data_IF_459030322101
#
_entry.id   IF_459030322101
#
_cell.length_a   1.000
_cell.length_b   1.000
_cell.length_c   1.000
_cell.angle_alpha   90.00
_cell.angle_beta   90.00
_cell.angle_gamma   90.00
#
_symmetry.space_group_name_H-M   'P 1'
#
loop_
_entity.id
_entity.type
_entity.pdbx_description
1 polymer ?
#
# COMPACT_ATOMS: atom_id res chain seq x y z
N UNK A 1 -17.13 42.59 -37.68
CA UNK A 1 -17.09 41.87 -36.56
C UNK A 1 -15.63 41.79 -35.55
N UNK A 2 -15.37 42.11 -34.71
CA UNK A 2 -14.02 42.50 -34.30
C UNK A 2 -13.29 41.06 -33.80
N UNK A 3 -11.90 41.56 -33.94
CA UNK A 3 -10.92 40.13 -34.32
C UNK A 3 -10.76 39.69 -33.10
N UNK A 4 -10.84 40.22 -31.39
CA UNK A 4 -10.72 39.83 -30.49
C UNK A 4 -11.84 38.68 -30.49
N UNK A 5 -13.06 38.31 -30.99
CA UNK A 5 -13.79 37.10 -30.91
C UNK A 5 -13.33 35.91 -31.38
N UNK A 6 -12.08 36.23 -32.26
CA UNK A 6 -11.64 34.59 -32.98
C UNK A 6 -10.35 34.28 -32.03
N UNK A 7 -9.48 35.46 -31.54
CA UNK A 7 -8.52 34.87 -30.31
C UNK A 7 -8.80 34.43 -29.12
N UNK A 8 -10.58 34.63 -28.32
CA UNK A 8 -11.01 34.34 -27.50
C UNK A 8 -11.37 33.12 -27.59
N UNK A 9 -11.62 32.46 -29.10
CA UNK A 9 -12.18 30.60 -29.64
C UNK A 9 -10.92 30.06 -29.47
N UNK A 10 -9.89 30.56 -29.97
CA UNK A 10 -8.30 29.83 -30.17
C UNK A 10 -7.46 29.70 -28.29
N UNK A 11 -8.16 30.35 -27.67
CA UNK A 11 -7.55 30.54 -26.15
C UNK A 11 -8.66 29.53 -25.61
N UNK A 12 -9.93 29.46 -25.88
CA UNK A 12 -10.92 28.47 -25.06
C UNK A 12 -10.34 26.81 -25.42
N UNK A 13 -9.61 26.63 -26.93
CA UNK A 13 -9.58 25.10 -27.68
C UNK A 13 -8.72 24.90 -26.96
N UNK A 14 -7.26 26.00 -26.49
CA UNK A 14 -5.77 25.51 -25.93
C UNK A 14 -5.92 24.97 -24.74
N UNK A 15 -7.19 25.65 -23.44
CA UNK A 15 -7.35 25.25 -22.32
C UNK A 15 -8.38 23.93 -22.14
N UNK A 16 -8.90 23.37 -23.76
CA UNK A 16 -9.41 21.87 -23.33
C UNK A 16 -8.53 20.99 -24.04
N UNK A 17 -7.79 21.45 -24.75
CA UNK A 17 -6.92 20.49 -25.31
C UNK A 17 -5.36 20.04 -24.09
N UNK A 18 -5.31 21.30 -23.27
CA UNK A 18 -4.37 20.92 -22.19
C UNK A 18 -5.22 20.07 -21.00
N UNK A 19 -6.10 20.69 -21.33
CA UNK A 19 -7.14 19.61 -19.48
C UNK A 19 -7.30 17.83 -20.33
N UNK A 20 -7.66 17.54 -21.68
CA UNK A 20 -7.67 16.44 -21.42
C UNK A 20 -6.32 15.47 -21.82
N UNK A 21 -5.25 16.22 -22.09
CA UNK A 21 -4.18 15.94 -22.00
C UNK A 21 -3.71 15.29 -20.64
N UNK A 22 -3.34 16.46 -19.61
CA UNK A 22 -3.58 16.11 -18.23
C UNK A 22 -4.10 15.06 -17.37
N UNK A 23 -5.84 15.09 -18.31
CA UNK A 23 -6.31 13.66 -17.83
C UNK A 23 -5.79 12.29 -18.20
N UNK A 24 -5.55 12.11 -19.61
CA UNK A 24 -4.98 11.18 -20.34
C UNK A 24 -3.78 10.64 -19.27
N UNK A 25 -3.33 11.80 -19.46
CA UNK A 25 -1.60 11.73 -18.33
C UNK A 25 -1.99 10.70 -17.49
N UNK A 26 -2.61 11.35 -16.48
CA UNK A 26 -3.27 10.90 -15.28
C UNK A 26 -3.98 9.53 -15.03
N UNK A 27 -4.41 9.17 -16.18
CA UNK A 27 -4.99 8.04 -16.67
C UNK A 27 -4.18 6.84 -16.73
N UNK A 28 -3.55 7.51 -17.84
CA UNK A 28 -2.27 6.59 -17.87
C UNK A 28 -0.99 6.33 -16.89
N UNK A 29 -0.99 7.33 -16.24
CA UNK A 29 -0.22 7.26 -15.09
C UNK A 29 -0.79 6.01 -14.01
N UNK A 30 -2.03 5.95 -13.37
CA UNK A 30 -2.65 5.42 -12.66
C UNK A 30 -3.03 3.99 -13.19
N UNK A 31 -2.92 3.35 -14.45
CA UNK A 31 -2.88 2.15 -15.08
C UNK A 31 -1.56 1.62 -14.98
N UNK A 32 -0.65 2.51 -15.14
CA UNK A 32 0.69 1.89 -15.03
C UNK A 32 0.96 1.52 -13.83
N UNK A 33 0.89 2.81 -12.74
CA UNK A 33 1.30 2.53 -11.09
C UNK A 33 0.06 1.34 -10.40
N UNK A 34 -1.03 1.68 -11.12
CA UNK A 34 -2.18 0.41 -10.23
C UNK A 34 -1.66 -0.68 -10.15
N UNK A 35 -1.08 -1.82 -10.82
CA UNK A 35 -0.87 -3.33 -10.64
C UNK A 35 0.51 -3.43 -9.87
N UNK A 36 1.46 -2.06 -9.87
CA UNK A 36 2.59 -2.48 -8.59
C UNK A 36 2.04 -2.07 -7.40
N UNK A 37 1.66 -1.29 -6.75
CA UNK A 37 0.79 -1.00 -5.39
C UNK A 37 -0.17 -2.14 -5.21
N UNK A 38 -0.84 -3.05 -6.02
CA UNK A 38 -1.62 -3.82 -5.81
C UNK A 38 -1.15 -5.41 -4.99
N UNK A 39 0.10 -5.52 -5.25
CA UNK A 39 1.14 -6.56 -4.89
C UNK A 39 1.92 -6.09 -3.61
N UNK A 40 0.68 -5.74 -2.87
CA UNK A 40 1.33 -6.14 -1.45
C UNK A 40 1.60 -7.61 -1.16
N UNK A 41 2.24 -8.14 -1.22
CA UNK A 41 2.67 -9.55 -0.40
C UNK A 41 1.86 -9.42 0.91
N UNK A 42 0.74 -10.93 0.67
CA UNK A 42 0.16 -11.08 1.44
C UNK A 42 0.47 -11.63 2.66
N UNK A 43 1.46 -11.23 3.87
CA UNK A 43 2.24 -11.70 5.09
C UNK A 43 1.58 -13.51 4.74
N UNK A 44 2.87 -14.37 4.74
CA UNK A 44 2.73 -15.48 5.20
C UNK A 44 1.45 -15.89 6.13
N UNK A 45 0.86 -16.75 5.86
CA UNK A 45 0.07 -17.45 6.97
C UNK A 45 1.08 -18.34 8.44
N UNK A 46 0.96 -17.57 9.32
CA UNK A 46 1.72 -18.09 10.90
C UNK A 46 0.50 -18.40 11.72
N UNK A 47 0.89 -19.89 11.79
CA UNK A 47 0.01 -20.42 12.57
C UNK A 47 0.62 -21.14 13.88
N UNK A 48 0.25 -20.13 15.02
CA UNK A 48 0.60 -20.81 16.10
C UNK A 48 0.05 -22.03 16.50
N UNK A 49 1.15 -23.09 16.90
CA UNK A 49 0.84 -24.00 17.31
C UNK A 49 0.41 -24.31 19.12
N UNK A 50 1.47 -23.72 19.76
CA UNK A 50 1.75 -23.82 21.43
C UNK A 50 2.09 -22.42 21.54
N UNK A 51 1.48 -21.71 22.71
CA UNK A 51 2.20 -21.15 23.53
C UNK A 51 2.16 -21.18 24.85
N UNK A 52 3.50 -21.22 25.19
CA UNK A 52 3.36 -21.40 26.77
C UNK A 52 3.81 -20.24 27.31
N UNK A 53 3.72 -19.83 28.13
CA UNK A 53 4.17 -18.38 29.48
C UNK A 53 4.49 -18.63 31.02
N UNK A 54 5.24 -19.16 31.38
CA UNK A 54 5.36 -19.46 32.78
C UNK A 54 6.69 -18.16 33.39
N UNK A 55 5.54 -17.72 34.98
CA UNK A 55 5.59 -16.52 35.11
C UNK A 55 6.39 -16.83 36.73
N UNK A 56 7.20 -16.67 37.54
CA UNK A 56 7.96 -17.06 38.43
C UNK A 56 7.96 -15.84 39.34
N UNK A 57 7.57 -15.26 40.29
CA UNK A 57 7.47 -13.92 41.27
C UNK A 57 8.34 -14.54 42.56
N UNK A 58 9.09 -14.19 42.65
CA UNK A 58 9.80 -14.22 43.93
C UNK A 58 9.30 -13.07 45.15
N UNK A 59 9.60 -13.66 46.35
CA UNK A 59 8.72 -12.34 47.28
C UNK A 59 9.28 -11.51 48.03
N UNK A 60 11.07 -11.25 47.24
CA UNK A 60 11.26 -9.86 46.93
C UNK A 60 10.79 -9.04 45.55
N UNK A 61 9.91 -9.06 45.69
CA UNK A 61 9.62 -8.75 44.07
C UNK A 61 10.38 -8.99 42.89
N UNK A 62 10.87 -9.60 42.98
CA UNK A 62 11.67 -10.03 41.13
C UNK A 62 10.43 -11.25 40.60
N UNK A 63 11.06 -11.14 39.24
CA UNK A 63 10.47 -12.09 38.81
C UNK A 63 11.12 -12.60 37.73
N UNK A 64 10.78 -13.99 36.96
CA UNK A 64 11.29 -14.18 35.79
C UNK A 64 10.19 -14.60 34.50
N UNK A 65 10.35 -14.53 33.72
CA UNK A 65 9.30 -14.69 32.32
C UNK A 65 9.90 -16.12 31.30
N UNK A 66 9.43 -17.19 31.58
CA UNK A 66 9.92 -18.33 30.17
C UNK A 66 8.87 -18.04 29.22
N UNK A 67 8.96 -17.87 28.17
CA UNK A 67 8.30 -17.81 27.28
C UNK A 67 8.27 -19.40 25.81
N UNK A 68 7.73 -19.71 25.57
CA UNK A 68 7.85 -20.83 24.88
C UNK A 68 7.00 -20.84 23.64
N UNK A 69 7.23 -20.62 21.96
CA UNK A 69 6.54 -20.55 21.44
C UNK A 69 6.75 -21.89 20.49
N UNK A 70 5.68 -22.51 19.83
CA UNK A 70 5.86 -23.42 18.50
C UNK A 70 5.63 -22.61 17.51
N UNK A 71 5.69 -22.40 16.41
CA UNK A 71 5.60 -21.84 14.99
C UNK A 71 5.14 -22.96 13.71
N UNK A 72 4.23 -22.96 13.44
CA UNK A 72 4.13 -23.73 11.77
C UNK A 72 4.11 -23.03 10.85
N UNK A 73 5.05 -22.59 9.91
CA UNK A 73 4.79 -22.18 8.75
C UNK A 73 4.35 -22.97 7.35
N UNK A 74 3.17 -22.97 7.33
CA UNK A 74 2.68 -24.10 6.17
C UNK A 74 2.69 -23.03 4.94
N UNK A 75 3.75 -22.04 4.39
CA UNK A 75 3.69 -21.91 2.86
C UNK A 75 5.40 -22.28 2.64
N UNK A 76 5.46 -22.74 0.95
CA UNK A 76 6.49 -22.63 0.48
C UNK A 76 7.50 -21.52 0.90
N UNK A 77 8.92 -21.57 0.89
CA UNK A 77 9.61 -20.05 1.13
C UNK A 77 10.21 -20.30 -0.71
N UNK A 78 9.86 -19.94 -1.01
CA UNK A 78 10.22 -19.32 -2.93
C UNK A 78 11.39 -18.44 -2.40
N UNK A 79 12.41 -18.56 -2.55
CA UNK A 79 13.99 -17.66 -2.63
C UNK A 79 13.90 -16.42 -3.82
#
# INVERSE_FOLDING_TARGET
MSGYQRLFRLLRRGRSVCAWASLLLGLALALLLGPTLASAQTPPSITYLRYDAEFDIAADGSFTVREIQQIRFDDRYTT
#
